data_IF_909245753934
#
_entry.id   IF_909245753934
#
_cell.length_a   1.000
_cell.length_b   1.000
_cell.length_c   1.000
_cell.angle_alpha   90.00
_cell.angle_beta   90.00
_cell.angle_gamma   90.00
#
_symmetry.space_group_name_H-M   'P 1'
#
loop_
_entity.id
_entity.type
_entity.pdbx_description
1 polymer ?
#
# COMPACT_ATOMS: atom_id res chain seq x y z
N UNK A 1 22.80 -13.96 -60.24
CA UNK A 1 21.27 -13.79 -59.59
C UNK A 1 21.53 -14.63 -58.06
N UNK A 2 22.27 -13.86 -57.39
CA UNK A 2 21.61 -14.41 -55.66
C UNK A 2 20.28 -13.65 -55.08
N UNK A 3 19.81 -14.45 -54.76
CA UNK A 3 18.95 -13.99 -53.97
C UNK A 3 18.92 -14.19 -52.65
N UNK A 4 18.91 -13.14 -52.14
CA UNK A 4 19.34 -12.87 -50.41
C UNK A 4 17.45 -13.22 -49.79
N UNK A 5 17.50 -14.19 -49.14
CA UNK A 5 16.20 -14.20 -48.21
C UNK A 5 16.44 -13.47 -46.93
N UNK A 6 15.21 -12.30 -46.61
CA UNK A 6 15.16 -11.58 -45.46
C UNK A 6 14.40 -12.58 -44.84
N UNK A 7 15.21 -12.65 -43.34
CA UNK A 7 14.53 -13.16 -42.42
C UNK A 7 13.62 -12.28 -41.85
N UNK A 8 12.14 -12.51 -41.92
CA UNK A 8 11.66 -11.59 -40.93
C UNK A 8 11.31 -11.92 -39.33
N UNK A 9 12.04 -11.45 -38.81
CA UNK A 9 12.03 -11.61 -37.14
C UNK A 9 10.75 -11.09 -37.12
N UNK A 10 9.53 -12.28 -36.32
CA UNK A 10 8.44 -11.76 -35.86
C UNK A 10 9.33 -11.62 -33.97
N UNK A 11 9.68 -10.72 -33.64
CA UNK A 11 9.51 -10.37 -31.98
C UNK A 11 8.40 -10.96 -31.82
N UNK A 12 7.84 -12.27 -30.91
CA UNK A 12 6.77 -12.37 -29.91
C UNK A 12 7.08 -11.31 -28.66
N UNK A 13 5.96 -10.45 -29.07
CA UNK A 13 6.04 -9.69 -27.44
C UNK A 13 5.65 -10.48 -26.10
N UNK A 14 6.10 -10.75 -25.45
CA UNK A 14 5.61 -11.83 -24.51
C UNK A 14 4.95 -10.43 -23.21
N UNK A 15 3.26 -11.12 -23.20
CA UNK A 15 2.24 -10.44 -22.30
C UNK A 15 3.22 -10.87 -21.20
N UNK A 16 2.99 -9.86 -20.15
CA UNK A 16 3.46 -10.28 -18.87
C UNK A 16 1.98 -10.05 -18.08
N UNK A 17 1.62 -11.09 -17.36
CA UNK A 17 0.50 -11.09 -16.32
C UNK A 17 1.00 -11.78 -15.01
N UNK A 18 0.40 -10.23 -14.16
CA UNK A 18 0.52 -10.49 -13.07
C UNK A 18 -0.63 -10.76 -11.77
N UNK A 19 -0.99 -11.81 -10.65
CA UNK A 19 -2.05 -11.90 -9.73
C UNK A 19 -2.19 -10.72 -9.46
N UNK A 20 -3.22 -9.97 -9.32
CA UNK A 20 -4.19 -9.23 -8.23
C UNK A 20 -4.78 -9.71 -7.02
N UNK A 21 -5.20 -9.29 -6.25
CA UNK A 21 -6.91 -9.44 -5.39
C UNK A 21 -7.63 -8.88 -6.11
N UNK A 22 -8.70 -9.34 -6.34
CA UNK A 22 -9.85 -9.18 -6.93
C UNK A 22 -10.48 -8.00 -6.22
N UNK A 23 -10.66 -6.67 -6.41
CA UNK A 23 -11.64 -5.53 -5.43
C UNK A 23 -12.20 -4.94 -6.42
N UNK A 24 -13.78 -4.41 -5.68
CA UNK A 24 -14.27 -3.65 -6.54
C UNK A 24 -13.89 -2.22 -6.60
N UNK A 25 -12.91 -1.89 -6.56
CA UNK A 25 -11.74 -0.41 -6.57
C UNK A 25 -10.91 -0.65 -7.13
N UNK A 26 -10.93 -1.91 -7.38
CA UNK A 26 -9.14 -2.04 -8.44
C UNK A 26 -8.36 -1.93 -7.55
N UNK A 27 -8.12 -1.08 -5.91
CA UNK A 27 -6.84 -1.27 -5.28
C UNK A 27 -6.14 -2.25 -5.17
N UNK A 28 -6.14 -3.70 -6.02
CA UNK A 28 -5.69 -4.84 -5.16
C UNK A 28 -5.24 -4.94 -3.78
N UNK A 29 -5.75 -4.56 -3.14
CA UNK A 29 -6.51 -4.60 -1.67
C UNK A 29 -7.08 -4.80 -1.15
N UNK A 30 -7.45 -6.69 0.09
CA UNK A 30 -9.00 -6.34 -0.07
C UNK A 30 -8.73 -6.81 1.82
N UNK A 31 -9.36 -5.82 2.57
CA UNK A 31 -9.47 -5.58 3.82
C UNK A 31 -10.65 -6.53 4.65
N UNK A 32 -10.36 -7.04 5.97
CA UNK A 32 -11.21 -7.37 6.83
C UNK A 32 -10.79 -7.11 8.05
N UNK A 33 -12.04 -6.52 9.08
CA UNK A 33 -11.98 -6.01 9.99
C UNK A 33 -11.57 -6.86 10.69
N UNK A 34 -10.62 -6.65 12.11
CA UNK A 34 -9.74 -8.32 13.00
C UNK A 34 -11.02 -7.80 14.54
N UNK A 35 -12.18 -8.65 14.45
CA UNK A 35 -12.82 -8.57 15.62
C UNK A 35 -12.91 -9.45 16.84
N UNK A 36 -12.56 -8.28 17.45
CA UNK A 36 -12.13 -9.26 19.08
C UNK A 36 -13.45 -9.38 20.11
N UNK A 37 -13.31 -10.31 20.91
CA UNK A 37 -14.09 -10.56 21.97
C UNK A 37 -15.88 -10.42 21.31
N UNK A 38 -16.01 -11.11 19.86
CA UNK A 38 -17.16 -10.82 18.95
C UNK A 38 -17.58 -9.80 18.45
N UNK A 39 -17.10 -8.56 19.21
CA UNK A 39 -17.68 -7.06 18.65
C UNK A 39 -17.03 -6.34 18.90
N UNK A 40 -15.95 -6.19 18.95
CA UNK A 40 -14.74 -4.72 19.11
C UNK A 40 -13.72 -4.95 17.99
N UNK A 41 -14.09 -3.97 17.43
CA UNK A 41 -13.08 -3.98 16.25
C UNK A 41 -11.07 -3.32 17.34
N UNK A 42 -10.77 -4.21 16.33
CA UNK A 42 -9.44 -4.20 17.29
C UNK A 42 -8.56 -4.07 15.93
N UNK A 43 -8.91 -3.63 14.88
CA UNK A 43 -7.85 -3.07 13.60
C UNK A 43 -8.68 -3.99 12.65
N UNK A 44 -7.63 -4.85 11.53
CA UNK A 44 -7.57 -4.92 10.13
C UNK A 44 -6.54 -6.40 9.55
N UNK A 45 -7.40 -7.24 8.90
CA UNK A 45 -6.31 -8.16 8.51
C UNK A 45 -6.31 -8.26 6.77
N UNK A 46 -5.19 -7.57 6.25
CA UNK A 46 -5.76 -7.04 4.45
C UNK A 46 -4.36 -7.84 3.83
N UNK A 47 -5.38 -8.03 2.67
CA UNK A 47 -4.77 -9.21 1.43
C UNK A 47 -4.22 -8.30 0.16
N UNK A 48 -2.93 -8.63 0.15
CA UNK A 48 -2.00 -8.06 -1.10
C UNK A 48 -1.47 -9.10 -1.67
N UNK A 49 -1.49 -8.91 -3.59
CA UNK A 49 -0.07 -9.30 -3.84
C UNK A 49 0.71 -8.75 -4.28
N UNK A 50 2.08 -9.20 -4.39
CA UNK A 50 3.22 -8.25 -4.41
C UNK A 50 4.41 -9.48 -5.11
N UNK A 51 4.52 -9.45 -6.27
CA UNK A 51 4.78 -10.00 -7.17
C UNK A 51 4.49 -11.01 -7.63
N UNK A 52 4.71 -12.09 -6.89
CA UNK A 52 4.25 -13.63 -7.16
C UNK A 52 3.46 -14.12 -5.50
N UNK A 53 3.50 -13.13 -4.62
CA UNK A 53 3.39 -13.44 -3.09
C UNK A 53 2.34 -12.87 -2.88
N UNK A 54 1.64 -13.71 -1.76
CA UNK A 54 0.51 -12.91 -1.31
C UNK A 54 0.98 -12.66 0.02
N UNK A 55 0.61 -11.10 0.25
CA UNK A 55 1.22 -10.86 1.40
C UNK A 55 -0.25 -10.40 2.26
N UNK A 56 -0.53 -10.88 3.70
CA UNK A 56 -1.20 -10.78 4.48
C UNK A 56 -0.91 -10.22 5.92
N UNK A 57 -1.55 -9.53 5.75
CA UNK A 57 -1.29 -8.16 6.86
C UNK A 57 -2.04 -7.91 7.90
N UNK A 58 -1.87 -8.17 9.27
CA UNK A 58 -2.41 -8.04 10.41
C UNK A 58 -1.87 -6.22 10.79
N UNK A 59 -3.02 -5.67 11.10
CA UNK A 59 -2.58 -4.47 11.64
C UNK A 59 -3.91 -4.01 12.65
N UNK A 60 -3.12 -3.77 14.56
CA UNK A 60 -4.00 -3.14 15.32
C UNK A 60 -4.41 -2.28 15.03
N UNK A 61 -5.57 -1.57 15.77
CA UNK A 61 -6.13 -0.25 16.12
C UNK A 61 -6.35 -0.02 17.12
N UNK A 62 -6.57 1.64 17.64
CA UNK A 62 -7.33 2.02 19.15
C UNK A 62 -6.20 1.28 20.03
N UNK A 63 -5.12 1.41 20.32
CA UNK A 63 -4.21 0.95 20.97
C UNK A 63 -4.47 -0.40 21.46
N UNK A 64 -4.96 -1.59 20.53
CA UNK A 64 -4.99 -2.77 20.57
C UNK A 64 -3.57 -3.31 20.16
N UNK A 65 -3.02 -4.30 20.98
CA UNK A 65 -1.64 -4.77 20.22
C UNK A 65 -1.91 -6.48 20.34
N UNK A 66 -0.78 -7.04 19.25
CA UNK A 66 -1.10 -8.29 18.79
C UNK A 66 0.02 -9.13 20.45
N UNK A 67 -0.81 -10.22 20.38
CA UNK A 67 -0.36 -11.37 21.59
C UNK A 67 0.32 -12.13 20.73
N UNK A 68 -0.45 -12.90 19.57
CA UNK A 68 -0.13 -13.74 19.00
C UNK A 68 -0.95 -14.26 17.41
N UNK A 69 -0.31 -14.71 16.35
CA UNK A 69 -1.30 -14.54 15.24
C UNK A 69 -1.36 -16.09 14.32
N UNK A 70 -2.73 -16.57 13.97
CA UNK A 70 -2.68 -17.42 13.13
C UNK A 70 -3.18 -17.51 12.43
N UNK A 71 -2.16 -18.25 11.47
CA UNK A 71 -3.63 -18.05 9.83
C UNK A 71 -3.53 -19.39 9.16
N UNK A 72 -4.68 -19.79 8.33
CA UNK A 72 -4.55 -20.68 7.45
C UNK A 72 -5.62 -20.20 6.44
N UNK A 73 -4.64 -20.25 4.74
CA UNK A 73 -5.20 -20.03 3.59
C UNK A 73 -5.44 -21.70 2.97
N UNK A 74 -6.03 -21.57 2.03
CA UNK A 74 -6.42 -22.56 1.21
C UNK A 74 -7.74 -22.54 0.06
N UNK A 75 -7.48 -23.56 -0.75
CA UNK A 75 -8.50 -23.67 -1.79
C UNK A 75 -10.18 -24.30 -1.50
N UNK A 76 -9.91 -24.94 -0.37
CA UNK A 76 -11.12 -25.45 -0.06
C UNK A 76 -11.15 -25.30 2.03
N UNK A 77 -12.25 -24.93 2.17
CA UNK A 77 -12.24 -24.82 3.47
C UNK A 77 -12.41 -25.96 4.43
N UNK A 78 -12.28 -27.28 3.68
CA UNK A 78 -12.54 -27.90 4.61
C UNK A 78 -10.93 -29.03 4.69
N UNK A 79 -10.09 -28.46 3.71
CA UNK A 79 -8.64 -28.52 4.19
C UNK A 79 -8.12 -27.95 5.68
N UNK A 80 -8.68 -27.07 5.83
CA UNK A 80 -8.61 -26.61 7.22
C UNK A 80 -8.16 -27.11 8.39
N UNK A 81 -7.18 -27.10 9.62
CA UNK A 81 -7.11 -27.78 10.18
C UNK A 81 -8.36 -28.12 11.10
N UNK A 82 -9.12 -28.66 11.87
CA UNK A 82 -10.41 -29.18 12.58
C UNK A 82 -10.63 -29.97 12.81
N UNK A 83 -11.47 -29.72 14.03
CA UNK A 83 -12.34 -30.86 14.63
C UNK A 83 -13.09 -31.55 13.90
N UNK A 84 -13.04 -32.93 14.09
CA UNK A 84 -14.32 -33.86 12.92
C UNK A 84 -15.62 -33.42 12.99
N UNK A 85 -15.64 -32.22 13.76
CA UNK A 85 -17.07 -31.52 14.03
C UNK A 85 -16.92 -30.14 13.11
N UNK A 86 -15.69 -29.84 12.38
CA UNK A 86 -15.64 -29.06 11.72
C UNK A 86 -15.00 -27.42 12.70
N UNK A 87 -14.94 -27.57 13.85
CA UNK A 87 -14.18 -26.25 14.35
C UNK A 87 -12.69 -26.28 13.92
N UNK A 88 -12.43 -25.07 14.15
CA UNK A 88 -10.86 -24.92 13.77
C UNK A 88 -10.06 -25.24 14.80
N UNK A 89 -8.85 -25.17 14.69
CA UNK A 89 -7.88 -25.41 15.70
C UNK A 89 -6.93 -24.15 15.29
N UNK A 90 -6.75 -23.43 15.49
CA UNK A 90 -5.86 -22.19 15.48
C UNK A 90 -4.42 -22.62 15.30
N UNK A 91 -4.03 -23.37 16.79
CA UNK A 91 -2.43 -24.08 17.22
C UNK A 91 -2.21 -24.89 16.40
N UNK A 92 -3.03 -25.53 15.27
CA UNK A 92 -2.38 -26.01 14.09
C UNK A 92 -2.50 -25.71 12.61
N UNK A 93 -2.71 -24.23 12.50
CA UNK A 93 -2.31 -23.57 11.30
C UNK A 93 -1.05 -23.48 10.87
N UNK A 94 -1.14 -23.50 9.64
CA UNK A 94 0.42 -23.39 8.90
C UNK A 94 0.99 -21.89 8.88
N UNK A 95 0.70 -21.06 9.43
CA UNK A 95 0.98 -19.82 9.54
C UNK A 95 0.79 -19.58 11.01
N UNK A 96 2.04 -19.21 12.13
CA UNK A 96 1.71 -18.95 13.19
C UNK A 96 2.90 -17.66 13.06
N UNK A 97 2.94 -17.33 13.54
CA UNK A 97 3.65 -16.07 14.48
C UNK A 97 4.58 -16.27 15.46
N UNK A 98 4.41 -16.89 16.57
CA UNK A 98 4.57 -17.17 17.81
C UNK A 98 4.27 -16.07 19.10
N UNK A 99 5.04 -15.36 19.28
CA UNK A 99 4.75 -14.96 20.50
C UNK A 99 5.01 -13.46 19.93
N UNK A 100 4.15 -12.34 19.75
CA UNK A 100 4.37 -10.76 19.27
C UNK A 100 3.84 -9.87 20.23
N UNK A 101 3.64 -10.46 21.22
CA UNK A 101 3.73 -9.39 22.52
C UNK A 101 4.14 -8.07 22.51
N UNK A 102 3.15 -7.08 22.14
CA UNK A 102 3.33 -5.34 21.95
C UNK A 102 3.43 -5.10 20.28
N UNK A 103 3.28 -6.13 19.14
CA UNK A 103 3.26 -5.62 18.04
C UNK A 103 2.64 -5.05 17.46
N UNK A 104 2.16 -4.09 17.02
CA UNK A 104 0.89 -3.21 15.90
C UNK A 104 0.19 -3.80 14.83
N UNK A 105 1.71 -4.68 14.13
CA UNK A 105 1.62 -4.74 12.88
C UNK A 105 2.00 -6.41 12.91
N UNK A 106 1.63 -7.56 11.78
CA UNK A 106 2.60 -8.79 11.81
C UNK A 106 2.25 -8.65 10.17
N UNK A 107 3.08 -9.80 9.57
CA UNK A 107 2.22 -10.02 8.06
C UNK A 107 2.97 -11.58 7.83
N UNK A 108 2.09 -12.00 7.03
CA UNK A 108 3.11 -13.38 6.40
C UNK A 108 3.42 -13.31 4.90
N UNK A 109 4.02 -13.64 4.00
CA UNK A 109 4.41 -13.58 3.05
C UNK A 109 4.05 -15.32 2.59
N UNK A 110 2.95 -15.57 1.31
CA UNK A 110 2.56 -16.87 0.74
C UNK A 110 2.80 -16.98 -0.74
N UNK A 111 4.12 -17.90 -0.80
CA UNK A 111 4.15 -18.05 -2.72
C UNK A 111 2.39 -18.87 -3.30
N UNK A 112 2.08 -17.59 -3.89
CA UNK A 112 0.97 -18.20 -4.97
C UNK A 112 1.44 -19.45 -5.42
N UNK A 113 2.51 -19.78 -5.75
CA UNK A 113 2.83 -20.85 -6.68
C UNK A 113 2.53 -22.51 -5.46
N UNK A 114 2.43 -21.84 -4.52
CA UNK A 114 1.87 -23.32 -3.41
C UNK A 114 0.29 -23.42 -3.66
N UNK A 115 -0.69 -23.01 -4.56
CA UNK A 115 -1.99 -22.91 -4.69
C UNK A 115 -1.85 -23.44 -6.40
N UNK A 116 -0.82 -23.07 -6.83
CA UNK A 116 -0.69 -23.81 -8.19
C UNK A 116 -1.25 -22.51 -9.35
N UNK A 117 -0.89 -21.24 -8.24
CA UNK A 117 -1.82 -20.27 -8.93
C UNK A 117 -0.78 -19.50 -10.29
N UNK A 118 -0.75 -19.36 -11.37
CA UNK A 118 -0.02 -18.40 -12.06
C UNK A 118 -1.62 -18.11 -13.51
N UNK A 119 -0.44 -16.80 -13.97
CA UNK A 119 -1.25 -16.06 -14.81
C UNK A 119 -0.56 -15.92 -16.19
N UNK A 120 -0.96 -17.07 -17.01
CA UNK A 120 -0.55 -17.11 -18.03
C UNK A 120 -0.88 -16.28 -19.07
N UNK A 121 -2.41 -15.51 -19.11
CA UNK A 121 -2.65 -14.76 -19.59
C UNK A 121 -4.31 -14.13 -18.53
N UNK A 122 -5.02 -12.97 -19.45
CA UNK A 122 -5.41 -12.48 -18.46
C UNK A 122 -7.41 -12.87 -18.65
N UNK A 123 -7.15 -14.25 -19.55
CA UNK A 123 -8.54 -14.94 -19.05
C UNK A 123 -8.57 -16.22 -18.34
N UNK A 124 -7.24 -15.81 -17.78
CA UNK A 124 -7.03 -17.35 -16.78
C UNK A 124 -7.78 -16.74 -15.53
N UNK A 125 -9.06 -17.85 -15.44
CA UNK A 125 -9.76 -17.70 -14.11
C UNK A 125 -9.20 -18.18 -12.83
N UNK A 126 -8.77 -17.60 -11.76
CA UNK A 126 -8.03 -18.15 -10.60
C UNK A 126 -9.06 -18.26 -9.62
N UNK A 127 -8.78 -19.21 -9.12
CA UNK A 127 -9.88 -19.87 -7.48
C UNK A 127 -9.81 -18.81 -6.29
N UNK A 128 -10.80 -19.04 -6.06
CA UNK A 128 -11.24 -18.45 -4.63
C UNK A 128 -10.29 -18.87 -3.76
N UNK A 129 -9.85 -18.39 -2.82
CA UNK A 129 -8.67 -18.51 -1.39
C UNK A 129 -9.81 -17.87 -0.23
N UNK A 130 -9.70 -18.66 0.87
CA UNK A 130 -10.52 -19.32 2.15
C UNK A 130 -9.21 -18.39 2.76
N UNK A 131 -10.02 -17.76 3.82
CA UNK A 131 -9.11 -17.50 4.92
C UNK A 131 -9.41 -17.42 6.01
N UNK A 132 -8.62 -17.86 7.16
CA UNK A 132 -9.12 -18.07 8.48
C UNK A 132 -8.25 -17.05 9.14
N UNK A 133 -8.24 -16.14 9.50
CA UNK A 133 -6.76 -15.37 10.10
C UNK A 133 -7.74 -14.95 11.54
N UNK A 134 -6.96 -15.76 12.25
CA UNK A 134 -7.17 -15.76 13.89
C UNK A 134 -5.93 -15.07 15.06
N UNK A 135 -6.03 -13.83 15.47
CA UNK A 135 -5.13 -13.30 16.23
C UNK A 135 -5.73 -13.20 18.08
N UNK A 136 -4.42 -13.21 18.47
CA UNK A 136 -4.80 -12.92 20.55
C UNK A 136 -4.27 -11.69 20.39
N UNK A 137 -5.27 -10.65 21.15
CA UNK A 137 -4.64 -9.15 21.13
C UNK A 137 -5.22 -8.77 22.48
N UNK A 138 -4.00 -7.83 22.85
CA UNK A 138 -4.23 -7.26 24.28
C UNK A 138 -4.31 -5.67 24.22
N UNK A 139 -5.19 -4.96 25.05
CA UNK A 139 -5.35 -3.51 25.26
C UNK A 139 -4.89 -2.93 26.64
N UNK A 140 -3.74 -2.42 26.59
CA UNK A 140 -3.46 -2.11 28.05
C UNK A 140 -4.60 -0.76 28.40
N UNK A 141 -4.84 -0.62 29.49
CA UNK A 141 -6.18 0.00 30.29
C UNK A 141 -5.68 1.22 31.32
N UNK A 142 -6.20 2.11 31.78
CA UNK A 142 -5.60 3.51 32.32
C UNK A 142 -4.72 2.87 34.01
N UNK A 143 -5.63 1.78 34.59
CA UNK A 143 -4.80 1.15 35.71
C UNK A 143 -3.52 0.38 35.55
N UNK A 144 -2.76 0.53 34.52
CA UNK A 144 -1.71 -0.68 34.05
C UNK A 144 -1.78 -1.90 33.91
N UNK A 145 -2.96 -2.39 33.53
CA UNK A 145 -3.54 -4.04 33.60
C UNK A 145 -3.69 -4.27 32.33
N UNK A 146 -3.93 -5.22 31.50
CA UNK A 146 -4.33 -5.43 30.32
C UNK A 146 -5.74 -6.45 30.09
N UNK A 147 -6.49 -5.88 29.42
CA UNK A 147 -7.33 -6.73 28.62
C UNK A 147 -6.96 -7.44 28.05
N UNK A 148 -7.67 -8.87 27.25
CA UNK A 148 -7.13 -9.63 26.74
C UNK A 148 -8.49 -10.66 26.14
N UNK A 149 -8.17 -10.32 24.34
CA UNK A 149 -9.25 -11.20 23.83
C UNK A 149 -8.79 -12.17 22.56
N UNK A 150 -9.29 -12.82 22.01
CA UNK A 150 -8.92 -12.98 20.81
C UNK A 150 -10.19 -12.69 20.10
N UNK A 151 -9.83 -12.83 18.69
CA UNK A 151 -10.16 -12.14 17.28
C UNK A 151 -10.20 -12.84 16.37
N UNK A 152 -11.08 -12.58 15.06
CA UNK A 152 -11.30 -13.46 14.11
C UNK A 152 -11.23 -11.85 12.87
N UNK A 153 -10.74 -12.31 11.50
CA UNK A 153 -10.88 -11.13 10.77
C UNK A 153 -12.46 -11.40 10.08
N UNK A 154 -13.56 -10.31 10.03
CA UNK A 154 -14.25 -10.69 9.61
C UNK A 154 -15.08 -11.01 8.53
N UNK A 155 -16.04 -11.91 8.05
CA UNK A 155 -16.47 -12.73 7.68
C UNK A 155 -17.69 -13.87 7.76
N UNK A 156 -17.38 -14.92 7.41
CA UNK A 156 -18.95 -15.67 7.41
C UNK A 156 -18.34 -17.05 8.19
N UNK A 157 -19.34 -17.58 8.97
CA UNK A 157 -19.14 -18.22 10.21
C UNK A 157 -18.59 -19.61 9.65
N UNK A 158 -17.59 -20.24 10.02
CA UNK A 158 -17.23 -21.29 9.97
C UNK A 158 -18.27 -22.70 10.13
N UNK A 159 -18.75 -22.64 11.59
CA UNK A 159 -19.34 -22.90 11.99
C UNK A 159 -20.85 -22.41 12.53
N UNK A 160 -22.62 -22.70 12.25
CA UNK A 160 -23.76 -22.20 12.50
C UNK A 160 -23.74 -22.07 14.03
N UNK A 161 -23.12 -23.17 14.73
CA UNK A 161 -23.49 -23.21 16.08
C UNK A 161 -21.90 -23.48 16.61
N UNK A 162 -21.65 -22.74 18.00
CA UNK A 162 -20.42 -23.26 18.66
C UNK A 162 -19.47 -22.57 19.09
N UNK A 163 -18.11 -22.73 18.81
CA UNK A 163 -17.21 -20.93 18.92
C UNK A 163 -17.76 -20.28 17.35
N UNK A 164 -17.36 -19.05 17.64
CA UNK A 164 -17.43 -18.11 16.78
C UNK A 164 -16.81 -17.97 15.88
N UNK A 165 -15.36 -18.36 15.25
CA UNK A 165 -14.71 -18.46 14.29
C UNK A 165 -15.38 -18.30 12.86
N UNK A 166 -14.70 -17.15 12.07
CA UNK A 166 -14.88 -16.93 10.96
C UNK A 166 -13.93 -17.11 9.64
N UNK A 167 -14.78 -16.82 8.54
CA UNK A 167 -13.28 -16.96 7.50
C UNK A 167 -13.75 -15.91 6.35
N UNK A 168 -12.98 -15.40 5.32
CA UNK A 168 -12.88 -14.50 4.78
C UNK A 168 -12.77 -15.29 3.38
N UNK A 169 -12.90 -14.51 2.43
CA UNK A 169 -12.42 -15.11 0.52
C UNK A 169 -12.08 -13.77 -0.39
N UNK A 170 -11.31 -14.33 -0.98
CA UNK A 170 -10.58 -13.34 -2.06
C UNK A 170 -10.88 -13.98 -3.25
N UNK A 171 -10.64 -13.42 -4.09
CA UNK A 171 -10.99 -13.69 -5.73
C UNK A 171 -9.76 -12.96 -5.83
N UNK A 172 -8.65 -13.94 -6.61
CA UNK A 172 -7.26 -13.01 -7.61
C UNK A 172 -8.18 -12.93 -9.20
N UNK A 173 -7.18 -12.23 -9.75
CA UNK A 173 -7.55 -11.75 -10.83
C UNK A 173 -6.08 -11.94 -11.53
N UNK A 174 -5.86 -12.05 -12.93
CA UNK A 174 -4.79 -11.97 -13.76
C UNK A 174 -4.82 -10.76 -14.92
N UNK A 175 -4.30 -9.59 -14.14
CA UNK A 175 -4.07 -8.33 -14.52
C UNK A 175 -2.70 -8.80 -16.05
N UNK A 176 -2.70 -8.59 -17.18
CA UNK A 176 -2.06 -8.78 -17.99
C UNK A 176 -1.59 -6.98 -18.28
N UNK A 177 -0.52 -6.60 -18.23
CA UNK A 177 -0.41 -4.95 -19.48
C UNK A 177 0.02 -6.20 -20.62
N UNK A 178 -0.95 -5.44 -21.17
CA UNK A 178 -0.26 -5.57 -22.60
C UNK A 178 1.15 -4.83 -22.78
N UNK A 179 2.54 -5.22 -23.17
CA UNK A 179 3.74 -4.35 -23.12
C UNK A 179 3.06 -3.81 -25.19
N UNK A 180 1.82 -3.75 -25.00
CA UNK A 180 1.30 -2.62 -26.16
C UNK A 180 1.62 -0.69 -25.88
N UNK A 181 2.63 -0.33 -26.69
CA UNK A 181 2.88 0.36 -27.16
C UNK A 181 1.75 1.05 -27.82
N UNK A 182 0.69 1.79 -27.84
CA UNK A 182 0.32 2.80 -28.48
C UNK A 182 -0.94 3.78 -27.85
N UNK A 183 -0.73 4.37 -26.18
CA UNK A 183 -1.03 5.18 -25.65
C UNK A 183 -0.68 4.92 -24.06
N UNK A 184 0.47 4.54 -23.90
CA UNK A 184 1.45 4.85 -22.86
C UNK A 184 1.55 6.22 -23.09
N UNK A 185 1.45 7.32 -22.08
CA UNK A 185 2.08 8.84 -22.50
C UNK A 185 3.64 8.52 -22.07
N UNK A 186 3.82 9.18 -23.11
CA UNK A 186 5.38 9.62 -23.18
C UNK A 186 6.18 10.07 -21.76
N UNK A 187 6.76 8.63 -21.14
CA UNK A 187 7.97 9.25 -20.01
C UNK A 187 7.25 9.47 -18.44
N UNK A 188 8.20 8.98 -17.65
CA UNK A 188 7.88 9.13 -16.25
C UNK A 188 9.17 10.21 -15.48
N UNK A 189 8.57 11.35 -15.29
CA UNK A 189 9.31 11.96 -14.33
C UNK A 189 9.26 12.14 -12.67
N UNK A 190 10.41 12.68 -12.67
CA UNK A 190 10.26 12.71 -10.96
C UNK A 190 9.58 13.75 -10.51
N UNK A 191 8.58 14.13 -9.70
CA UNK A 191 7.58 15.17 -9.21
C UNK A 191 7.72 15.77 -8.01
N UNK A 192 7.21 17.00 -7.63
CA UNK A 192 7.70 17.31 -6.28
C UNK A 192 6.49 18.39 -6.58
N UNK A 193 5.46 18.39 -4.95
CA UNK A 193 4.76 19.10 -4.48
C UNK A 193 5.26 20.58 -4.10
N UNK A 194 4.59 21.99 -4.16
CA UNK A 194 5.11 23.23 -4.29
C UNK A 194 3.80 23.99 -4.00
N UNK A 195 4.72 25.03 -3.00
CA UNK A 195 3.74 26.19 -2.68
C UNK A 195 4.22 27.34 -2.75
N UNK A 196 3.98 28.56 -3.35
CA UNK A 196 4.06 30.10 -3.74
C UNK A 196 4.48 30.92 -2.84
N UNK A 197 4.10 30.93 -1.72
CA UNK A 197 3.99 31.35 -0.30
C UNK A 197 5.21 30.81 0.95
N UNK A 198 5.01 29.12 0.89
CA UNK A 198 5.70 28.57 2.24
C UNK A 198 6.61 27.16 1.33
N UNK A 199 6.63 26.94 0.00
CA UNK A 199 7.56 27.02 0.08
C UNK A 199 9.02 26.89 -0.65
N UNK A 200 10.11 25.82 0.01
CA UNK A 200 11.49 26.23 0.16
C UNK A 200 12.13 25.26 -0.54
N UNK A 201 12.81 25.94 -1.76
CA UNK A 201 13.88 24.83 -2.74
C UNK A 201 15.10 24.20 -1.86
N UNK A 202 15.02 23.19 -2.60
CA UNK A 202 16.46 22.28 -1.50
C UNK A 202 17.58 23.05 -2.11
N UNK A 203 17.78 23.51 -3.55
CA UNK A 203 19.21 23.89 -3.52
C UNK A 203 19.75 24.74 -3.05
N UNK A 204 19.40 25.88 -1.89
CA UNK A 204 19.21 27.15 -1.66
C UNK A 204 19.36 26.51 0.19
N UNK A 205 19.34 24.83 0.64
CA UNK A 205 20.23 24.58 1.80
C UNK A 205 21.24 23.74 0.82
N UNK A 206 21.64 23.73 -0.26
CA UNK A 206 23.10 22.92 -0.57
C UNK A 206 22.82 21.50 -0.83
N UNK A 207 21.59 20.60 -1.33
CA UNK A 207 21.26 20.07 -1.65
C UNK A 207 21.93 19.97 -2.84
N UNK A 208 22.29 18.82 -3.75
CA UNK A 208 22.03 18.85 -5.19
C UNK A 208 21.02 17.98 -5.82
N UNK A 209 20.09 18.29 -5.34
CA UNK A 209 18.71 17.53 -6.11
C UNK A 209 17.76 18.91 -6.05
N UNK A 210 16.64 18.99 -6.62
CA UNK A 210 15.82 19.97 -6.78
C UNK A 210 14.15 19.50 -6.12
N UNK A 211 13.61 20.04 -5.49
CA UNK A 211 12.32 19.94 -5.24
C UNK A 211 12.10 20.84 -3.89
N UNK A 212 10.84 20.49 -2.82
CA UNK A 212 10.53 21.22 -2.29
C UNK A 212 9.84 21.02 -1.09
N UNK A 213 10.26 21.77 0.03
CA UNK A 213 9.57 21.16 1.26
C UNK A 213 8.60 22.68 1.74
N UNK A 214 7.37 22.24 1.97
CA UNK A 214 6.31 23.25 2.33
C UNK A 214 5.88 23.32 3.82
N UNK A 215 5.76 24.43 4.30
CA UNK A 215 5.93 24.59 5.26
C UNK A 215 4.36 24.73 5.64
N UNK A 216 3.29 24.37 6.51
CA UNK A 216 2.20 23.72 7.02
C UNK A 216 1.27 24.15 8.06
N UNK A 217 0.53 24.70 8.37
CA UNK A 217 0.21 25.07 9.64
C UNK A 217 -1.56 24.38 9.75
N UNK A 218 -1.39 24.05 11.31
CA UNK A 218 -2.51 22.99 11.73
C UNK A 218 -3.64 23.63 11.56
N UNK A 219 -3.79 25.29 11.53
CA UNK A 219 -5.01 26.19 11.29
C UNK A 219 -5.62 25.91 10.12
N UNK A 220 -4.95 25.95 9.02
CA UNK A 220 -5.07 26.04 7.93
C UNK A 220 -6.19 25.22 7.27
N UNK A 221 -7.75 25.06 6.64
CA UNK A 221 -8.27 24.36 5.69
C UNK A 221 -7.39 23.64 4.58
N UNK A 222 -7.90 22.23 4.04
CA UNK A 222 -7.58 21.34 3.92
C UNK A 222 -6.70 21.99 2.15
N UNK A 223 -5.31 22.01 2.38
CA UNK A 223 -4.59 23.16 1.79
C UNK A 223 -4.48 21.48 0.16
N UNK A 224 -4.35 22.08 -1.11
CA UNK A 224 -3.85 22.00 -2.09
C UNK A 224 -2.58 22.70 -2.50
N UNK A 225 -1.81 21.59 -2.51
CA UNK A 225 -0.72 22.20 -3.07
C UNK A 225 -0.07 21.01 -4.91
N UNK A 226 -0.15 22.27 -6.04
CA UNK A 226 0.05 21.79 -7.15
C UNK A 226 1.72 20.58 -6.93
N UNK A 227 1.46 19.83 -7.77
CA UNK A 227 2.62 19.22 -8.25
C UNK A 227 3.28 18.83 -9.31
N UNK A 228 4.60 19.56 -9.25
CA UNK A 228 5.28 19.74 -10.80
C UNK A 228 6.13 18.69 -10.66
N UNK A 229 6.40 18.10 -11.96
CA UNK A 229 6.90 17.12 -12.93
C UNK A 229 8.05 17.71 -13.61
N UNK A 230 9.25 17.40 -13.63
CA UNK A 230 10.67 17.72 -14.17
C UNK A 230 10.95 19.10 -14.31
N UNK A 231 10.71 19.48 -12.87
CA UNK A 231 10.57 21.10 -12.72
C UNK A 231 12.28 21.33 -12.06
N UNK A 232 13.32 20.94 -12.45
CA UNK A 232 14.32 21.18 -12.89
C UNK A 232 14.62 22.73 -12.00
N UNK A 233 15.81 23.04 -11.23
CA UNK A 233 16.65 23.74 -10.61
C UNK A 233 15.31 24.22 -9.63
N UNK A 234 13.84 23.77 -9.57
CA UNK A 234 13.33 24.67 -8.73
C UNK A 234 12.24 25.55 -9.46
N UNK A 235 12.06 25.48 -10.59
CA UNK A 235 11.92 26.21 -11.95
C UNK A 235 10.32 26.03 -12.50
N UNK A 236 9.43 26.22 -12.13
CA UNK A 236 8.17 25.55 -11.92
C UNK A 236 7.62 26.66 -13.39
N UNK A 237 8.21 27.23 -14.02
CA UNK A 237 7.75 27.39 -15.67
C UNK A 237 8.75 26.58 -16.58
N UNK A 238 9.74 25.78 -16.26
CA UNK A 238 10.13 25.11 -17.04
C UNK A 238 9.57 23.24 -16.64
N UNK A 239 8.86 23.67 -15.77
CA UNK A 239 7.75 22.00 -15.40
C UNK A 239 6.56 22.07 -15.42
N UNK A 240 6.02 20.62 -15.51
CA UNK A 240 4.75 20.56 -16.30
C UNK A 240 3.71 19.98 -14.88
N UNK A 241 2.96 20.68 -15.25
CA UNK A 241 1.70 20.25 -13.66
C UNK A 241 0.97 19.40 -14.05
N UNK A 242 1.43 18.04 -13.07
CA UNK A 242 0.93 16.76 -13.12
C UNK A 242 -0.75 16.50 -12.14
N UNK A 243 -0.47 17.40 -11.02
CA UNK A 243 -1.61 16.42 -9.99
C UNK A 243 -1.33 17.86 -8.99
N UNK A 244 -1.89 17.08 -8.15
CA UNK A 244 -1.90 17.99 -6.54
C UNK A 244 -2.04 17.07 -5.66
N UNK A 245 -1.27 17.32 -4.20
CA UNK A 245 -1.42 17.36 -2.89
C UNK A 245 -2.29 17.79 -2.48
N UNK A 246 -3.68 17.06 -1.87
CA UNK A 246 -4.33 17.23 -0.66
C UNK A 246 -4.07 16.96 0.60
N UNK A 247 -3.74 17.40 1.68
CA UNK A 247 -3.33 17.62 2.92
C UNK A 247 -4.91 17.61 3.66
N UNK A 248 -5.17 16.56 4.72
CA UNK A 248 -6.13 16.91 5.55
C UNK A 248 -6.10 16.61 7.45
N UNK A 249 -5.39 17.39 7.38
CA UNK A 249 -4.39 17.58 9.05
C UNK A 249 -5.57 16.92 10.22
N UNK A 250 -6.36 17.77 9.82
CA UNK A 250 -7.64 16.82 10.78
C UNK A 250 -7.86 15.61 10.89
N UNK A 251 -8.20 14.74 9.90
CA UNK A 251 -8.51 13.90 9.43
C UNK A 251 -7.04 12.68 9.50
N UNK A 252 -5.63 13.60 9.39
CA UNK A 252 -4.49 12.70 9.08
C UNK A 252 -4.05 12.04 8.26
N UNK A 253 -4.45 12.59 7.23
CA UNK A 253 -4.50 11.88 5.41
C UNK A 253 -3.73 12.77 4.43
N UNK A 254 -3.27 12.36 3.62
CA UNK A 254 -2.59 12.91 3.02
C UNK A 254 -3.08 12.05 1.51
N UNK A 255 -3.04 12.93 0.49
CA UNK A 255 -3.70 12.16 -0.81
C UNK A 255 -3.28 13.32 -2.07
N UNK A 256 -2.59 12.04 -2.69
CA UNK A 256 -2.45 12.79 -4.85
C UNK A 256 -3.39 12.23 -4.89
N UNK A 257 -3.19 13.48 -6.00
CA UNK A 257 -3.74 12.77 -7.03
C UNK A 257 -3.27 13.86 -8.36
N UNK A 258 -3.22 12.52 -10.14
CA UNK A 258 -3.22 13.32 -10.96
C UNK A 258 -3.83 14.10 -12.17
N UNK A 259 -3.56 14.92 -12.82
CA UNK A 259 -4.41 15.28 -13.82
C UNK A 259 -4.43 14.58 -14.93
N UNK A 260 -5.72 14.70 -15.98
CA UNK A 260 -5.79 14.13 -16.87
C UNK A 260 -4.55 13.33 -17.55
N UNK A 261 -4.23 11.87 -18.08
CA UNK A 261 -3.63 11.80 -18.98
C UNK A 261 -2.05 11.33 -18.17
N UNK A 262 -1.98 11.55 -16.75
CA UNK A 262 -0.67 11.37 -15.86
C UNK A 262 -1.22 10.68 -15.03
N UNK A 263 -0.54 9.70 -14.28
CA UNK A 263 -0.37 8.51 -13.67
C UNK A 263 0.53 8.43 -12.32
N UNK A 264 0.23 8.26 -11.24
CA UNK A 264 1.38 7.93 -10.15
C UNK A 264 1.66 6.47 -10.11
N UNK A 265 3.40 6.63 -10.09
CA UNK A 265 3.79 5.16 -10.55
C UNK A 265 4.81 5.00 -9.11
N UNK A 266 5.56 6.00 -8.38
CA UNK A 266 5.79 6.23 -6.66
C UNK A 266 5.27 7.53 -6.14
N UNK A 267 5.19 6.79 -5.04
CA UNK A 267 4.87 8.18 -3.68
C UNK A 267 5.95 7.65 -2.66
N UNK A 268 6.69 8.56 -2.42
CA UNK A 268 7.32 8.97 -0.71
C UNK A 268 7.21 10.46 -0.30
N UNK A 269 6.76 10.33 0.70
CA UNK A 269 6.24 11.51 1.80
C UNK A 269 6.88 11.79 3.03
N UNK A 270 7.07 12.93 3.39
CA UNK A 270 7.69 12.83 4.62
C UNK A 270 6.76 14.14 5.31
N UNK A 271 6.37 14.17 6.78
CA UNK A 271 5.47 15.39 7.20
C UNK A 271 6.29 14.94 8.66
N UNK A 272 6.92 16.31 9.20
CA UNK A 272 7.35 16.72 11.11
C UNK A 272 7.95 17.98 10.97
N UNK A 273 8.49 18.12 12.30
CA UNK A 273 8.54 19.38 12.66
C UNK A 273 9.64 19.91 12.33
N UNK A 274 10.63 18.78 11.50
CA UNK A 274 12.09 19.36 11.31
C UNK A 274 11.57 19.98 9.67
N UNK A 275 12.42 20.92 9.17
CA UNK A 275 12.58 21.23 7.57
C UNK A 275 12.71 20.11 6.59
N UNK A 276 13.32 19.54 6.42
CA UNK A 276 13.76 17.99 6.28
C UNK A 276 13.87 16.81 7.10
N UNK A 277 13.33 15.36 6.15
CA UNK A 277 14.05 14.37 7.15
C UNK A 277 14.82 14.09 7.34
N UNK A 278 15.50 13.35 8.74
CA UNK A 278 17.34 13.03 8.79
C UNK A 278 17.58 11.97 8.36
N UNK A 279 18.40 11.48 7.56
CA UNK A 279 19.17 10.16 7.81
C UNK A 279 19.55 9.35 9.13
N UNK A 280 19.57 8.11 8.55
CA UNK A 280 20.29 7.28 9.61
C UNK A 280 21.09 7.50 10.71
N UNK A 281 21.99 8.43 10.12
CA UNK A 281 22.73 9.10 10.79
C UNK A 281 22.27 10.42 11.94
N UNK A 282 21.12 11.24 11.61
CA UNK A 282 20.39 12.38 12.06
C UNK A 282 20.87 13.41 11.71
N UNK A 283 21.68 13.44 10.01
CA UNK A 283 21.67 14.58 9.05
C UNK A 283 20.86 14.48 8.36
N UNK A 284 20.41 15.66 7.77
CA UNK A 284 19.27 16.16 7.02
C UNK A 284 19.28 15.58 5.96
N UNK A 285 18.45 15.24 4.94
CA UNK A 285 17.93 14.47 3.45
C UNK A 285 16.99 14.78 2.98
N UNK A 286 17.21 14.35 1.57
CA UNK A 286 16.29 15.04 1.00
C UNK A 286 16.26 13.84 -0.36
N UNK A 287 16.80 12.64 -0.45
CA UNK A 287 16.91 11.36 -0.70
C UNK A 287 15.13 10.81 -0.37
N UNK A 288 14.32 10.71 -1.95
CA UNK A 288 12.85 10.18 -1.54
C UNK A 288 12.74 8.86 -0.50
N UNK A 289 13.79 8.13 -0.72
CA UNK A 289 13.65 6.35 -0.20
C UNK A 289 14.02 6.76 1.33
N UNK A 290 14.54 7.42 1.76
CA UNK A 290 14.99 7.84 3.41
C UNK A 290 13.42 8.79 3.33
N UNK A 291 12.67 8.91 2.99
CA UNK A 291 11.20 9.64 3.69
C UNK A 291 10.58 8.45 5.06
N UNK A 292 9.58 8.83 5.71
CA UNK A 292 9.08 7.72 6.64
C UNK A 292 8.10 6.60 5.62
N UNK A 293 7.53 7.48 4.97
CA UNK A 293 6.26 7.12 3.76
C UNK A 293 6.89 6.79 2.26
N UNK A 294 6.73 5.66 2.03
CA UNK A 294 7.52 5.23 0.89
C UNK A 294 6.58 3.97 0.03
N UNK A 295 6.17 4.41 -1.10
CA UNK A 295 5.18 3.42 -1.95
C UNK A 295 6.20 3.71 -3.25
N UNK A 296 6.72 2.50 -3.63
CA UNK A 296 7.86 2.67 -4.40
C UNK A 296 7.24 1.42 -5.83
N UNK A 297 6.27 0.89 -5.61
CA UNK A 297 5.36 0.14 -6.53
C UNK A 297 3.92 0.18 -6.27
N UNK A 298 3.66 1.63 -7.14
CA UNK A 298 1.98 1.31 -7.10
C UNK A 298 1.77 0.65 -8.90
N UNK A 299 0.70 0.14 -8.53
CA UNK A 299 0.76 -0.35 -9.82
C UNK A 299 0.45 0.62 -11.00
N UNK A 300 0.91 -0.22 -12.56
CA UNK A 300 1.02 0.67 -13.63
C UNK A 300 -0.20 1.32 -13.82
N UNK A 301 -1.43 0.23 -13.79
CA UNK A 301 -2.50 0.72 -14.31
C UNK A 301 -3.29 1.35 -13.44
N UNK A 302 -3.21 2.45 -13.45
CA UNK A 302 -4.78 3.91 -13.21
C UNK A 302 -4.90 4.61 -11.72
N UNK A 303 -3.69 4.72 -10.83
CA UNK A 303 -3.73 5.48 -9.72
C UNK A 303 -3.63 7.07 -10.12
N UNK A 304 -5.18 7.10 -10.77
CA UNK A 304 -5.02 8.75 -10.85
C UNK A 304 -5.30 9.39 -9.66
N UNK A 305 -5.41 8.93 -8.55
CA UNK A 305 -5.24 9.04 -7.01
C UNK A 305 -4.85 8.15 -6.10
N UNK A 306 -3.76 8.09 -4.76
CA UNK A 306 -3.69 7.93 -3.69
C UNK A 306 -3.59 8.46 -2.10
N UNK A 307 -4.32 7.48 -1.88
CA UNK A 307 -4.55 8.44 -0.03
C UNK A 307 -3.87 7.41 1.10
N UNK A 308 -2.81 7.85 1.42
CA UNK A 308 -2.80 7.35 3.25
C UNK A 308 -2.78 8.17 3.81
N UNK A 309 -2.60 7.45 5.07
CA UNK A 309 -2.97 8.00 6.78
C UNK A 309 -1.31 8.00 6.83
N UNK A 310 -1.26 9.79 8.14
CA UNK A 310 0.11 10.44 8.10
C UNK A 310 0.15 10.14 9.93
N UNK A 311 1.24 10.22 10.56
CA UNK A 311 1.15 10.52 11.51
C UNK A 311 1.58 11.47 11.76
N UNK A 312 0.75 12.46 13.02
CA UNK A 312 0.94 13.93 13.08
C UNK A 312 0.78 14.19 14.80
N UNK A 313 2.02 14.82 15.14
CA UNK A 313 2.14 14.92 16.46
C UNK A 313 0.58 15.61 17.08
N UNK A 314 -0.40 15.35 18.17
CA UNK A 314 -1.48 16.11 18.33
C UNK A 314 -1.16 17.77 18.81
N UNK A 315 0.21 18.05 19.29
CA UNK A 315 0.61 19.35 19.64
C UNK A 315 1.31 19.78 18.63
N UNK A 316 1.85 19.11 17.69
CA UNK A 316 2.70 20.25 16.49
C UNK A 316 1.62 21.63 15.94
N UNK A 317 2.11 22.61 16.07
CA UNK A 317 1.47 23.55 15.82
C UNK A 317 2.01 24.29 14.02
N UNK A 318 3.11 23.55 13.88
CA UNK A 318 4.01 23.77 12.82
C UNK A 318 4.44 22.44 11.73
N UNK A 319 4.48 22.62 10.68
CA UNK A 319 5.15 20.97 10.07
C UNK A 319 5.46 21.41 9.12
N UNK A 320 6.33 20.39 8.22
CA UNK A 320 6.91 20.82 7.33
C UNK A 320 6.69 19.62 6.49
N UNK A 321 6.17 19.76 4.76
CA UNK A 321 6.06 18.43 4.41
C UNK A 321 6.56 18.36 2.84
N UNK A 322 6.97 17.15 2.65
CA UNK A 322 8.35 16.90 1.56
C UNK A 322 7.49 16.26 0.53
N UNK A 323 6.36 16.23 -0.73
CA UNK A 323 5.78 15.31 -1.31
C UNK A 323 6.26 15.09 -2.50
N UNK A 324 7.04 13.97 -2.65
CA UNK A 324 7.76 13.38 -3.99
C UNK A 324 6.80 12.12 -4.79
N UNK A 325 6.76 12.09 -6.21
CA UNK A 325 6.36 11.49 -6.87
C UNK A 325 6.99 11.31 -7.89
N UNK A 326 6.89 9.75 -8.68
CA UNK A 326 7.56 9.81 -10.11
C UNK A 326 5.74 9.49 -11.00
N UNK A 327 6.06 10.37 -11.61
CA UNK A 327 4.96 10.53 -12.16
C UNK A 327 5.14 10.42 -14.22
N UNK A 328 4.31 9.43 -14.31
CA UNK A 328 4.12 9.14 -16.03
C UNK A 328 3.07 9.67 -17.01
N UNK A 329 3.77 10.11 -18.09
CA UNK A 329 2.71 11.00 -18.74
C UNK A 329 3.35 11.78 -20.12
N UNK A 330 2.77 11.92 -20.86
CA UNK A 330 2.74 12.49 -22.09
C UNK A 330 3.22 14.32 -21.39
N UNK A 331 4.23 14.39 -21.56
CA UNK A 331 5.19 15.59 -21.41
C UNK A 331 5.24 16.74 -22.41
N UNK A 332 4.90 16.23 -23.75
CA UNK A 332 4.65 16.81 -25.20
C UNK A 332 6.18 17.50 -25.17
N UNK A 333 7.27 16.95 -25.73
CA UNK A 333 8.06 17.31 -26.02
C UNK A 333 7.89 17.83 -27.63
#
# INVERSE_FOLDING_TARGET
MSLVASAVYLSAEEVVCAPVVDTEDGSGVKCFTLTAGQSIDAGVVCATVIDDDLLLTYQTTGGWELQEAHLWIGLDLADMPQTKKGSPIPGQFPYVSGDITGATEFSVVIPLAEFGIACPDSDTQLPTLYIAAHAAVQLLLEDGSYQTETGWSAGDRILEKGNWATYSTITLSCVCEESGDDDAPEGCETAFAYSESDGNCFLDWGFNRWGWTIQVFDTDPVEQYPIYAAAGQCDTSKGTLVGYLMLDLANSTATMYTEDGFRLREVQFYIGEGMFPTDVNGEATVAPGQYPYVFDQLADSEQESFTFTIDIPAWAEELHVVAHAVVCGDYGE
#
